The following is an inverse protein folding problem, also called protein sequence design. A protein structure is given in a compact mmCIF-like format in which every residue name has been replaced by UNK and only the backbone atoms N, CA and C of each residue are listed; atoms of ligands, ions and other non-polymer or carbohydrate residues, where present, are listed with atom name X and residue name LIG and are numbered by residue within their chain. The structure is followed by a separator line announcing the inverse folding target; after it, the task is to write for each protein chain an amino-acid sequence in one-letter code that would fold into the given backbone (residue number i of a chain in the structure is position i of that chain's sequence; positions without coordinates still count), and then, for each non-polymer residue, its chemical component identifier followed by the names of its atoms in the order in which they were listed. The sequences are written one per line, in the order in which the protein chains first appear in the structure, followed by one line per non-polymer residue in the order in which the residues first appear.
data_IF_652710166339
#
_entry.id   IF_652710166339
#
_cell.length_a   1.000
_cell.length_b   1.000
_cell.length_c   1.000
_cell.angle_alpha   90.00
_cell.angle_beta   90.00
_cell.angle_gamma   90.00
#
_symmetry.space_group_name_H-M   'P 1'
#
loop_
_entity.id
_entity.type
_entity.pdbx_description
1 polymer ?
#
# COMPACT_ATOMS: atom_id res chain seq x y z
N UNK A 1 0.77 -5.42 -6.14
CA UNK A 1 0.12 -6.67 -7.43
C UNK A 1 -1.62 -6.38 -7.05
N UNK A 2 -2.61 -6.62 -7.77
CA UNK A 2 -3.59 -6.62 -7.19
C UNK A 2 -4.05 -8.28 -7.81
N UNK A 3 -5.56 -8.48 -6.88
CA UNK A 3 -5.97 -10.26 -6.90
C UNK A 3 -6.81 -10.04 -8.38
N UNK A 4 -6.18 -11.08 -8.90
CA UNK A 4 -7.19 -10.95 -10.57
C UNK A 4 -8.43 -10.83 -10.65
N UNK A 5 -9.48 -11.43 -9.63
CA UNK A 5 -10.91 -11.13 -9.08
C UNK A 5 -11.02 -9.62 -8.12
N UNK A 6 -10.61 -8.69 -9.14
CA UNK A 6 -10.70 -7.17 -8.49
C UNK A 6 -11.00 -6.02 -9.40
N UNK A 7 -11.61 -5.53 -9.62
CA UNK A 7 -12.15 -4.29 -10.67
C UNK A 7 -11.49 -3.15 -9.85
N UNK A 8 -10.74 -1.54 -10.67
CA UNK A 8 -11.31 -0.43 -10.38
C UNK A 8 -12.45 -0.17 -10.66
N UNK A 9 -13.26 1.36 -10.00
CA UNK A 9 -14.99 1.78 -9.96
C UNK A 9 -14.70 3.01 -9.67
N UNK A 10 -15.68 3.94 -9.79
CA UNK A 10 -15.94 5.11 -8.48
C UNK A 10 -16.45 4.98 -7.58
N UNK A 11 -15.63 5.40 -6.38
CA UNK A 11 -17.10 4.84 -5.40
C UNK A 11 -17.60 6.46 -4.71
N UNK A 12 -16.97 7.45 -4.89
CA UNK A 12 -17.76 8.38 -4.97
C UNK A 12 -16.74 9.87 -5.31
N UNK A 13 -17.31 11.07 -4.91
CA UNK A 13 -16.74 12.92 -5.37
C UNK A 13 -15.33 12.25 -4.35
N UNK A 14 -15.81 12.19 -3.13
CA UNK A 14 -14.88 12.48 -2.09
C UNK A 14 -13.81 10.93 -1.93
N UNK A 15 -13.93 10.10 -2.37
CA UNK A 15 -12.93 8.96 -2.59
C UNK A 15 -12.24 8.78 -3.67
N UNK A 16 -12.86 9.31 -4.52
CA UNK A 16 -12.53 8.74 -6.30
C UNK A 16 -12.95 7.92 -6.37
N UNK A 17 -11.59 6.60 -7.37
CA UNK A 17 -11.54 5.30 -7.60
C UNK A 17 -10.93 4.67 -6.79
N UNK A 18 -12.06 3.44 -6.40
CA UNK A 18 -11.87 2.22 -5.64
C UNK A 18 -11.67 1.04 -6.26
N UNK A 19 -11.05 -0.34 -5.31
CA UNK A 19 -10.72 -1.35 -5.83
C UNK A 19 -11.90 -2.34 -5.66
N UNK A 20 -12.52 -3.05 -6.10
CA UNK A 20 -13.85 -4.15 -5.96
C UNK A 20 -13.74 -5.01 -6.19
N UNK A 21 -14.07 -6.47 -5.11
CA UNK A 21 -13.85 -7.23 -5.48
C UNK A 21 -14.45 -8.06 -6.80
N UNK A 22 -14.74 -8.37 -7.41
CA UNK A 22 -16.02 -8.83 -8.47
C UNK A 22 -16.29 -10.64 -8.47
N UNK A 23 -15.80 -11.33 -7.29
CA UNK A 23 -16.38 -12.57 -6.97
C UNK A 23 -15.81 -12.35 -5.36
N UNK A 24 -16.47 -13.44 -3.96
CA UNK A 24 -16.09 -13.16 -3.02
C UNK A 24 -14.37 -14.17 -2.98
N UNK A 25 -14.04 -13.51 -2.00
CA UNK A 25 -12.58 -13.55 -1.76
C UNK A 25 -12.08 -13.92 -0.61
N UNK A 26 -11.70 -15.27 -0.07
CA UNK A 26 -11.41 -15.42 0.98
C UNK A 26 -10.65 -15.57 2.07
N UNK A 27 -10.60 -14.89 2.78
CA UNK A 27 -9.71 -14.50 3.61
C UNK A 27 -8.46 -15.16 4.07
N UNK A 28 -7.33 -14.44 3.74
CA UNK A 28 -5.98 -15.29 3.44
C UNK A 28 -5.31 -15.20 2.01
N UNK A 29 -6.21 -15.05 1.07
CA UNK A 29 -5.92 -15.77 -0.37
C UNK A 29 -5.21 -14.12 -0.96
N UNK A 30 -5.02 -13.22 -0.48
CA UNK A 30 -4.74 -11.67 -0.70
C UNK A 30 -2.98 -12.00 0.20
N UNK A 31 -2.54 -12.61 -0.69
CA UNK A 31 -0.77 -12.15 -0.30
C UNK A 31 0.06 -10.95 -0.96
N UNK A 32 0.69 -9.96 0.07
CA UNK A 32 1.66 -9.14 -0.27
C UNK A 32 3.25 -10.13 -0.54
N UNK A 33 4.02 -9.84 -1.18
CA UNK A 33 5.14 -9.98 -1.58
C UNK A 33 6.17 -9.01 -1.97
N UNK A 34 7.30 -8.70 -1.14
CA UNK A 34 8.06 -7.54 -1.63
C UNK A 34 8.45 -8.05 -3.41
N UNK A 35 8.31 -6.72 -4.18
CA UNK A 35 8.43 -6.84 -5.62
C UNK A 35 10.04 -5.93 -5.77
N UNK A 36 10.74 -6.13 -6.93
CA UNK A 36 11.60 -5.47 -7.21
C UNK A 36 11.58 -4.02 -7.15
N UNK A 37 10.16 -3.71 -7.61
CA UNK A 37 9.93 -1.77 -7.88
C UNK A 37 9.69 -1.35 -6.37
N UNK A 38 9.93 -2.46 -5.59
CA UNK A 38 9.65 -1.79 -4.31
C UNK A 38 11.22 -1.38 -3.11
N UNK A 39 10.99 -0.24 -2.70
CA UNK A 39 12.15 0.40 -1.87
C UNK A 39 12.14 0.40 -0.85
N UNK A 40 13.12 -0.31 -0.18
CA UNK A 40 13.93 -0.43 1.10
C UNK A 40 14.27 1.41 1.58
N UNK A 41 13.48 1.39 2.53
CA UNK A 41 14.22 3.38 3.02
C UNK A 41 14.99 2.84 4.17
N UNK A 42 15.89 3.78 4.95
CA UNK A 42 16.94 3.99 5.64
C UNK A 42 16.21 4.72 7.11
N UNK A 43 15.77 4.47 8.16
CA UNK A 43 15.41 5.49 9.15
C UNK A 43 15.94 6.82 9.40
N UNK A 44 17.46 6.50 9.14
CA UNK A 44 18.08 7.99 8.80
C UNK A 44 17.79 9.03 7.52
N UNK A 45 17.62 8.63 7.03
CA UNK A 45 16.98 9.08 5.30
C UNK A 45 15.80 9.49 5.82
N UNK A 46 14.96 8.62 5.93
CA UNK A 46 13.54 9.27 6.46
C UNK A 46 12.98 10.11 7.57
N UNK A 47 13.75 10.10 8.79
CA UNK A 47 14.36 11.57 9.66
C UNK A 47 15.15 12.65 8.89
N UNK A 48 15.88 12.38 7.83
CA UNK A 48 16.39 13.69 7.50
C UNK A 48 15.32 14.49 6.34
N UNK A 49 14.09 14.06 6.13
CA UNK A 49 13.43 14.49 5.10
C UNK A 49 12.55 15.76 5.88
N UNK A 50 11.79 16.46 5.54
CA UNK A 50 10.66 17.17 6.29
C UNK A 50 9.26 16.67 6.97
N UNK A 51 9.22 17.56 8.07
CA UNK A 51 8.14 16.72 8.36
C UNK A 51 6.84 16.08 7.45
N UNK A 52 6.70 16.52 6.47
CA UNK A 52 5.44 16.58 5.16
C UNK A 52 5.39 15.17 4.58
N UNK A 53 7.07 14.89 4.33
CA UNK A 53 7.42 13.74 3.58
C UNK A 53 7.40 12.91 4.64
N UNK A 54 7.80 12.38 5.88
CA UNK A 54 8.05 11.61 6.59
C UNK A 54 6.58 11.10 6.97
N UNK A 55 5.63 12.06 7.56
CA UNK A 55 3.88 11.82 7.52
C UNK A 55 3.80 10.74 6.05
N UNK A 56 3.94 11.50 4.94
CA UNK A 56 3.58 10.19 3.53
C UNK A 56 4.02 9.04 3.90
N UNK A 57 5.23 9.03 3.89
CA UNK A 57 6.00 7.38 3.93
C UNK A 57 5.42 6.53 5.39
N UNK A 58 5.66 7.37 6.58
CA UNK A 58 4.90 6.66 7.88
C UNK A 58 3.05 5.99 7.24
N UNK A 59 2.55 7.03 6.20
CA UNK A 59 0.93 6.19 5.96
C UNK A 59 1.14 5.43 4.79
N UNK A 60 2.28 5.71 3.98
CA UNK A 60 1.74 4.57 2.90
C UNK A 60 2.82 3.67 2.94
N UNK A 61 4.11 3.41 3.99
CA UNK A 61 4.65 2.57 4.05
C UNK A 61 4.26 1.03 4.69
N UNK A 62 4.73 0.15 4.51
CA UNK A 62 5.28 -0.69 5.63
C UNK A 62 6.00 -0.75 6.51
N UNK A 63 6.38 -1.56 8.00
CA UNK A 63 7.51 -1.77 8.42
C UNK A 63 8.09 -3.14 8.54
N UNK A 64 8.94 -3.34 8.18
CA UNK A 64 9.73 -4.50 8.34
C UNK A 64 9.47 -5.04 9.59
N UNK A 65 9.60 -6.28 10.01
CA UNK A 65 9.03 -6.90 11.39
C UNK A 65 10.63 -7.65 11.64
N UNK A 66 11.80 -7.12 11.14
CA UNK A 66 12.51 -7.74 11.30
C UNK A 66 13.35 -6.50 12.01
N UNK A 67 13.69 -7.30 13.76
CA UNK A 67 14.01 -6.02 14.25
C UNK A 67 15.61 -6.21 14.46
#
# INVERSE_FOLDING_TARGET
MMHPHTRLGFVSEKIGNGVFATQFIPKGTIIWVLDELERKLNEFYINSLDPLHQEKIRKYSWRDGES
#
